data_IF_256196490318
#
_entry.id   IF_256196490318
#
_cell.length_a   1.000
_cell.length_b   1.000
_cell.length_c   1.000
_cell.angle_alpha   90.00
_cell.angle_beta   90.00
_cell.angle_gamma   90.00
#
_symmetry.space_group_name_H-M   'P 1'
#
loop_
_entity.id
_entity.type
_entity.pdbx_description
1 polymer ?
#
# COMPACT_ATOMS: atom_id res chain seq x y z
N UNK A 1 -63.64 -10.25 31.31
CA UNK A 1 -62.55 -9.30 31.13
C UNK A 1 -61.42 -9.69 32.13
N UNK A 2 -60.93 -10.81 32.75
CA UNK A 2 -59.62 -10.98 33.37
C UNK A 2 -59.17 -11.68 32.62
N UNK A 3 -59.72 -12.42 32.31
CA UNK A 3 -58.81 -13.83 31.32
C UNK A 3 -58.47 -13.31 29.89
N UNK A 4 -58.76 -12.29 29.44
CA UNK A 4 -58.67 -11.63 28.31
C UNK A 4 -57.17 -11.04 28.39
N UNK A 5 -57.36 -9.90 29.60
CA UNK A 5 -56.32 -9.22 29.72
C UNK A 5 -54.98 -9.92 30.24
N UNK A 6 -54.76 -11.27 30.83
CA UNK A 6 -53.87 -12.28 31.47
C UNK A 6 -53.47 -12.66 30.54
N UNK A 7 -54.24 -12.79 28.72
CA UNK A 7 -53.44 -13.56 27.79
C UNK A 7 -52.62 -12.85 27.60
N UNK A 8 -52.87 -11.45 27.02
CA UNK A 8 -52.52 -10.14 26.36
C UNK A 8 -51.11 -9.76 27.06
N UNK A 9 -51.31 -10.09 28.45
CA UNK A 9 -50.22 -9.66 29.52
C UNK A 9 -49.20 -10.87 28.87
N UNK A 10 -49.05 -12.82 29.29
CA UNK A 10 -48.71 -13.09 28.69
C UNK A 10 -47.68 -13.11 27.36
N UNK A 11 -48.88 -13.04 26.55
CA UNK A 11 -48.38 -13.10 24.94
C UNK A 11 -47.15 -11.46 25.31
N UNK A 12 -46.99 -10.48 25.93
CA UNK A 12 -46.00 -9.08 25.93
C UNK A 12 -45.16 -9.70 26.66
N UNK A 13 -45.03 -10.11 27.39
CA UNK A 13 -43.99 -11.26 28.15
C UNK A 13 -43.23 -12.03 27.17
N UNK A 14 -44.29 -12.50 26.78
CA UNK A 14 -43.52 -13.78 25.66
C UNK A 14 -42.40 -12.84 24.23
N UNK A 15 -43.31 -11.89 23.79
CA UNK A 15 -42.61 -10.99 22.40
C UNK A 15 -41.38 -10.51 23.35
N UNK A 16 -41.39 -9.26 24.99
CA UNK A 16 -40.31 -9.11 25.33
C UNK A 16 -39.31 -10.31 25.78
N UNK A 17 -39.88 -11.27 25.89
CA UNK A 17 -38.61 -12.38 26.22
C UNK A 17 -37.51 -12.53 25.12
N UNK A 18 -38.78 -12.74 23.97
CA UNK A 18 -37.97 -13.58 22.76
C UNK A 18 -37.09 -11.64 21.88
N UNK A 19 -37.39 -10.51 22.11
CA UNK A 19 -36.57 -9.46 21.95
C UNK A 19 -35.86 -9.63 22.54
N UNK A 20 -35.89 -9.61 24.76
CA UNK A 20 -34.17 -9.95 25.19
C UNK A 20 -33.45 -10.75 25.11
N UNK A 21 -34.12 -11.86 24.18
CA UNK A 21 -32.99 -12.93 23.72
C UNK A 21 -32.24 -13.18 21.94
N UNK A 22 -32.57 -11.67 21.63
CA UNK A 22 -32.25 -11.56 20.41
C UNK A 22 -30.99 -10.50 20.22
N UNK A 23 -30.47 -10.18 21.41
CA UNK A 23 -29.24 -9.45 21.76
C UNK A 23 -28.60 -10.91 22.16
N UNK A 24 -28.16 -11.40 21.34
CA UNK A 24 -26.88 -12.21 21.52
C UNK A 24 -25.84 -11.30 21.16
N UNK A 25 -25.25 -10.74 22.70
CA UNK A 25 -23.94 -9.98 22.66
C UNK A 25 -23.13 -11.85 22.77
N UNK A 26 -22.17 -11.89 21.34
CA UNK A 26 -21.21 -12.49 21.74
C UNK A 26 -20.20 -11.81 22.26
N UNK A 27 -20.21 -13.07 23.68
CA UNK A 27 -18.70 -12.99 24.15
C UNK A 27 -17.83 -12.37 23.56
N UNK A 28 -16.80 -12.40 22.18
CA UNK A 28 -16.12 -12.11 21.42
C UNK A 28 -16.29 -10.38 20.65
N UNK A 29 -17.30 -9.98 21.09
CA UNK A 29 -17.27 -8.54 19.93
C UNK A 29 -16.52 -7.71 21.34
N UNK A 30 -16.61 -7.65 22.58
CA UNK A 30 -15.38 -6.58 23.06
C UNK A 30 -14.35 -6.88 22.78
N UNK A 31 -13.50 -8.37 22.54
CA UNK A 31 -12.08 -8.33 22.13
C UNK A 31 -12.17 -7.96 21.15
N UNK A 32 -13.21 -8.00 19.84
CA UNK A 32 -12.68 -7.44 18.27
C UNK A 32 -12.69 -5.94 18.68
N UNK A 33 -13.15 -5.14 19.28
CA UNK A 33 -13.19 -3.78 19.63
C UNK A 33 -11.75 -3.07 20.33
N UNK A 34 -11.46 -3.90 21.41
CA UNK A 34 -10.41 -3.82 22.31
C UNK A 34 -8.71 -3.95 21.19
N UNK A 35 -8.47 -4.92 19.99
CA UNK A 35 -7.83 -4.91 19.29
C UNK A 35 -8.18 -3.96 17.98
N UNK A 36 -9.10 -3.71 17.92
CA UNK A 36 -9.31 -2.59 16.49
C UNK A 36 -8.39 -1.33 17.31
N UNK A 37 -8.57 -0.68 18.51
CA UNK A 37 -7.89 0.21 18.96
C UNK A 37 -6.60 0.12 19.53
N UNK A 38 -5.99 -1.05 19.76
CA UNK A 38 -4.74 -1.22 19.31
C UNK A 38 -3.68 -1.61 18.51
N UNK A 39 -4.81 -2.02 17.34
CA UNK A 39 -3.65 -2.48 16.33
C UNK A 39 -2.12 -2.08 15.52
N UNK A 40 -2.77 -0.44 15.41
CA UNK A 40 -1.83 0.38 14.99
C UNK A 40 -0.08 0.70 15.59
N UNK A 41 -1.05 0.82 17.25
CA UNK A 41 0.45 0.79 18.18
C UNK A 41 1.23 -0.30 18.32
N UNK A 42 0.35 -1.13 18.84
CA UNK A 42 1.03 -2.69 19.44
C UNK A 42 0.33 -3.90 18.35
N UNK A 43 0.78 -4.16 17.17
CA UNK A 43 0.88 -5.09 16.50
C UNK A 43 0.70 -6.69 17.11
N UNK A 44 1.81 -6.44 18.05
CA UNK A 44 2.04 -7.63 18.07
C UNK A 44 1.22 -8.46 19.10
N UNK A 45 0.83 -6.72 20.13
CA UNK A 45 -0.43 -7.88 21.19
C UNK A 45 -1.67 -7.90 20.46
N UNK A 46 -2.10 -7.22 19.38
CA UNK A 46 -3.19 -7.15 18.55
C UNK A 46 -3.22 -8.72 18.29
N UNK A 47 -2.04 -9.06 17.43
CA UNK A 47 -2.02 -10.91 17.05
C UNK A 47 -2.39 -11.88 17.74
N UNK A 48 -1.55 -11.55 19.01
CA UNK A 48 -1.35 -12.47 20.26
C UNK A 48 -3.09 -12.82 20.53
N UNK A 49 -3.40 -11.50 21.02
CA UNK A 49 -5.05 -11.19 21.25
C UNK A 49 -6.18 -12.17 20.30
N UNK A 50 -5.63 -11.90 18.61
CA UNK A 50 -6.80 -12.73 17.79
C UNK A 50 -6.83 -13.92 17.83
N UNK A 51 -5.09 -14.30 17.63
CA UNK A 51 -5.14 -16.23 17.83
C UNK A 51 -5.58 -16.68 19.28
N UNK A 52 -5.93 -16.16 20.31
CA UNK A 52 -7.05 -17.02 20.73
C UNK A 52 -8.10 -16.80 21.14
N UNK A 53 -8.73 -16.13 19.93
CA UNK A 53 -10.06 -15.86 19.85
C UNK A 53 -10.62 -17.45 19.08
N UNK A 54 -11.39 -17.96 20.51
CA UNK A 54 -12.02 -19.35 20.05
C UNK A 54 -13.02 -19.47 19.20
N UNK A 55 -13.69 -20.47 18.71
CA UNK A 55 -14.93 -20.94 18.23
C UNK A 55 -15.61 -19.33 16.79
N UNK A 56 -14.39 -19.29 16.43
CA UNK A 56 -14.75 -18.08 14.66
C UNK A 56 -15.84 -18.63 14.44
N UNK A 57 -16.32 -20.00 13.66
CA UNK A 57 -17.76 -20.54 12.87
C UNK A 57 -18.84 -20.04 13.88
N UNK A 58 -18.67 -19.41 14.86
CA UNK A 58 -20.32 -19.07 15.90
C UNK A 58 -20.46 -17.78 16.12
N UNK A 59 -19.46 -16.72 15.74
CA UNK A 59 -19.24 -15.31 15.70
C UNK A 59 -20.43 -15.01 14.54
N UNK A 60 -21.21 -13.57 15.00
CA UNK A 60 -21.83 -13.01 14.23
C UNK A 60 -21.37 -12.99 12.39
N UNK A 61 -22.31 -12.78 11.41
CA UNK A 61 -21.24 -12.33 9.94
C UNK A 61 -20.36 -11.20 10.15
N UNK A 62 -21.23 -10.74 10.94
CA UNK A 62 -20.13 -9.43 10.99
C UNK A 62 -19.07 -9.42 11.86
N UNK A 63 -19.07 -9.98 12.51
CA UNK A 63 -17.71 -10.01 13.58
C UNK A 63 -17.06 -10.96 13.25
N UNK A 64 -17.45 -11.99 12.28
CA UNK A 64 -16.08 -13.11 11.72
C UNK A 64 -15.22 -11.96 10.44
N UNK A 65 -16.10 -11.56 10.06
CA UNK A 65 -15.94 -10.36 8.66
C UNK A 65 -14.85 -9.29 9.47
N UNK A 66 -15.09 -8.87 10.52
CA UNK A 66 -14.05 -7.95 11.65
C UNK A 66 -12.58 -8.88 11.63
N UNK A 67 -13.33 -9.85 12.25
CA UNK A 67 -12.00 -10.87 12.98
C UNK A 67 -10.87 -11.13 11.60
N UNK A 68 -11.20 -11.66 10.83
CA UNK A 68 -10.66 -11.72 9.26
C UNK A 68 -9.86 -10.45 8.83
N UNK A 69 -10.79 -9.23 8.93
CA UNK A 69 -9.97 -8.12 8.76
C UNK A 69 -8.39 -7.67 9.62
N UNK A 70 -9.35 -7.71 10.87
CA UNK A 70 -8.31 -7.81 11.99
C UNK A 70 -6.90 -8.51 11.99
N UNK A 71 -7.32 -9.92 11.53
CA UNK A 71 -6.24 -10.90 11.89
C UNK A 71 -5.14 -10.62 10.70
N UNK A 72 -5.80 -10.28 9.40
CA UNK A 72 -4.66 -9.56 8.07
C UNK A 72 -3.80 -8.67 8.35
N UNK A 73 -4.55 -7.39 8.87
CA UNK A 73 -4.05 -6.35 9.38
C UNK A 73 -3.24 -6.76 10.55
N UNK A 74 -3.28 -7.21 11.17
CA UNK A 74 -2.18 -7.36 12.30
C UNK A 74 -1.11 -8.51 11.83
N UNK A 75 -1.30 -9.18 10.96
CA UNK A 75 -0.37 -10.03 10.21
C UNK A 75 0.69 -9.10 9.53
N UNK A 76 -0.36 -8.32 9.00
CA UNK A 76 0.90 -7.66 7.85
C UNK A 76 1.54 -6.29 8.61
N UNK A 77 1.13 -5.93 10.17
CA UNK A 77 1.44 -4.90 10.27
C UNK A 77 3.25 -5.76 11.18
N UNK A 78 2.72 -7.03 11.52
CA UNK A 78 3.86 -8.02 12.12
C UNK A 78 5.23 -8.50 11.15
N UNK A 79 4.88 -8.01 9.64
CA UNK A 79 5.30 -8.60 8.91
C UNK A 79 5.57 -10.04 7.95
N UNK A 80 4.42 -10.65 8.25
CA UNK A 80 4.15 -11.75 7.75
C UNK A 80 3.62 -11.92 6.59
N UNK A 81 4.33 -12.41 6.42
CA UNK A 81 4.03 -12.78 4.71
C UNK A 81 3.04 -13.95 4.02
N UNK A 82 1.91 -13.13 3.45
CA UNK A 82 0.99 -13.84 2.87
C UNK A 82 0.67 -14.86 2.09
N UNK A 83 0.28 -15.71 2.86
CA UNK A 83 0.16 -17.16 1.07
C UNK A 83 -1.52 -17.17 0.80
N UNK A 84 -2.12 -16.59 0.95
CA UNK A 84 -3.47 -17.04 0.56
C UNK A 84 -4.44 -15.45 0.83
N UNK A 85 -5.31 -15.24 -0.04
CA UNK A 85 -6.14 -14.22 0.30
C UNK A 85 -7.81 -14.89 0.62
N UNK A 86 -7.70 -15.95 1.27
CA UNK A 86 -9.19 -16.32 1.95
C UNK A 86 -9.54 -15.76 2.71
N UNK A 87 -8.80 -15.46 3.95
CA UNK A 87 -9.43 -14.49 4.94
C UNK A 87 -9.58 -13.02 4.99
N UNK A 88 -9.04 -12.29 4.21
CA UNK A 88 -9.41 -11.13 3.60
C UNK A 88 -10.80 -10.88 2.79
N UNK A 89 -10.80 -11.74 1.73
CA UNK A 89 -11.71 -11.80 1.38
C UNK A 89 -13.09 -11.95 1.96
N UNK A 90 -13.57 -12.52 2.95
CA UNK A 90 -14.55 -13.28 3.61
C UNK A 90 -14.69 -11.66 4.39
N UNK A 91 -13.73 -10.57 4.64
CA UNK A 91 -14.11 -9.22 5.21
C UNK A 91 -14.37 -8.11 4.04
N UNK A 92 -13.68 -8.56 2.83
CA UNK A 92 -14.17 -7.53 1.88
C UNK A 92 -15.04 -7.95 0.93
N UNK A 93 -16.39 -8.91 1.10
CA UNK A 93 -17.21 -9.50 0.64
C UNK A 93 -17.99 -8.80 1.25
N UNK A 94 -17.94 -9.53 2.87
CA UNK A 94 -19.39 -8.27 3.49
C UNK A 94 -19.05 -6.83 3.75
N UNK A 95 -18.15 -6.07 3.86
CA UNK A 95 -17.98 -4.99 4.00
C UNK A 95 -18.44 -4.32 2.39
N UNK A 96 -18.26 -4.59 1.50
CA UNK A 96 -18.58 -4.07 0.19
C UNK A 96 -20.37 -3.75 0.39
N UNK A 97 -20.73 -4.98 0.89
CA UNK A 97 -22.40 -4.88 0.84
C UNK A 97 -23.09 -4.23 1.91
N UNK A 98 -22.08 -3.73 3.26
CA UNK A 98 -22.69 -3.22 4.66
C UNK A 98 -22.70 -1.84 4.00
N UNK A 99 -22.94 -1.14 4.83
CA UNK A 99 -23.01 0.50 4.65
C UNK A 99 -21.20 0.85 5.26
N UNK A 100 -20.74 0.41 5.92
CA UNK A 100 -19.38 0.39 6.52
C UNK A 100 -18.21 0.68 5.44
N UNK A 101 -18.45 1.81 4.83
CA UNK A 101 -17.43 2.77 3.77
C UNK A 101 -15.96 1.91 4.37
N UNK A 102 -15.77 2.69 5.20
CA UNK A 102 -14.31 2.72 6.02
C UNK A 102 -13.83 1.37 6.32
N UNK A 103 -14.44 0.26 6.51
CA UNK A 103 -14.29 -1.03 6.37
C UNK A 103 -14.24 -1.93 5.40
N UNK A 104 -14.93 -1.02 4.65
CA UNK A 104 -15.20 -1.87 2.97
C UNK A 104 -13.27 -0.78 2.37
N UNK A 105 -13.55 0.02 2.20
CA UNK A 105 -12.21 0.69 1.65
C UNK A 105 -10.66 0.02 2.34
N UNK A 106 -10.91 -0.29 3.69
CA UNK A 106 -9.77 -1.41 4.51
C UNK A 106 -9.55 -2.48 4.02
N UNK A 107 -10.47 -2.92 3.83
CA UNK A 107 -10.56 -4.67 3.77
C UNK A 107 -10.12 -4.57 1.91
N UNK A 108 -10.39 -3.47 1.17
CA UNK A 108 -9.62 -3.78 -0.12
C UNK A 108 -8.20 -3.30 -0.38
N UNK A 109 -7.63 -2.61 0.56
CA UNK A 109 -6.71 -1.91 0.88
C UNK A 109 -5.66 -3.34 1.53
N UNK A 110 -6.09 -4.15 2.21
CA UNK A 110 -5.52 -5.25 2.81
C UNK A 110 -5.37 -6.28 1.36
N UNK A 111 -6.54 -6.79 0.45
CA UNK A 111 -6.90 -7.78 -0.39
C UNK A 111 -5.39 -7.07 -1.62
N UNK A 112 -5.36 -5.72 -1.40
CA UNK A 112 -4.04 -5.09 -2.27
C UNK A 112 -2.80 -5.47 -1.63
N UNK A 113 -2.81 -5.37 -0.32
CA UNK A 113 -1.24 -6.36 0.97
C UNK A 113 -1.49 -7.16 0.08
N UNK A 114 -2.31 -8.47 0.21
CA UNK A 114 -2.14 -9.91 0.38
C UNK A 114 -1.76 -10.13 -0.89
N UNK A 115 -2.22 -9.39 -2.04
CA UNK A 115 -2.29 -9.71 -3.30
C UNK A 115 -0.56 -9.53 -3.68
N UNK A 116 -0.07 -8.25 -3.42
CA UNK A 116 1.51 -7.85 -3.44
C UNK A 116 2.15 -9.05 -3.13
N UNK A 117 1.89 -9.75 -1.69
CA UNK A 117 2.95 -10.79 -0.93
C UNK A 117 2.77 -11.63 -2.05
N UNK A 118 1.64 -12.15 -2.56
CA UNK A 118 1.04 -13.29 -3.48
C UNK A 118 1.86 -13.01 -4.75
N UNK A 119 2.90 -12.18 -5.37
CA UNK A 119 3.36 -11.97 -6.25
C UNK A 119 1.84 -11.74 -7.56
N UNK A 120 0.58 -11.42 -7.31
CA UNK A 120 -0.57 -11.14 -8.39
C UNK A 120 -0.19 -9.39 -7.83
N UNK A 121 0.66 -8.69 -9.24
CA UNK A 121 0.67 -7.54 -9.13
C UNK A 121 -0.97 -6.71 -9.52
N UNK A 122 -1.27 -7.46 -10.75
CA UNK A 122 -2.49 -7.22 -11.18
C UNK A 122 -4.20 -6.85 -10.24
N UNK A 123 -4.12 -7.82 -9.36
CA UNK A 123 -5.22 -8.11 -8.48
C UNK A 123 -4.57 -6.96 -7.16
N UNK A 124 -3.60 -6.61 -6.77
CA UNK A 124 -2.93 -5.79 -6.14
C UNK A 124 -3.39 -4.41 -6.63
N UNK A 125 -3.31 -3.96 -7.63
CA UNK A 125 -3.56 -2.88 -8.46
C UNK A 125 -5.18 -2.46 -8.38
N UNK A 126 -5.63 -3.94 -8.85
CA UNK A 126 -7.01 -3.75 -9.16
C UNK A 126 -8.10 -3.18 -7.35
N UNK A 127 -7.23 -3.60 -6.45
CA UNK A 127 -7.78 -4.13 -5.12
C UNK A 127 -7.60 -2.23 -3.89
N UNK A 128 -5.96 -2.01 -4.81
CA UNK A 128 -5.96 -0.72 -4.73
C UNK A 128 -6.39 0.30 -4.88
N UNK A 129 -7.11 0.64 -6.28
CA UNK A 129 -7.78 1.52 -6.99
C UNK A 129 -9.08 1.22 -6.84
N UNK A 130 -9.61 -0.39 -6.10
CA UNK A 130 -11.11 0.00 -5.78
C UNK A 130 -11.00 0.85 -4.05
N UNK A 131 -10.14 0.48 -3.40
CA UNK A 131 -9.89 0.80 -2.08
C UNK A 131 -10.09 2.25 -1.89
N UNK A 132 -9.19 2.95 -2.74
CA UNK A 132 -9.36 4.51 -2.93
C UNK A 132 -10.37 4.98 -3.40
N UNK A 133 -11.22 4.47 -4.29
CA UNK A 133 -12.41 5.35 -5.05
C UNK A 133 -13.46 5.08 -3.73
N UNK A 134 -13.57 3.65 -3.02
CA UNK A 134 -14.28 3.42 -1.74
C UNK A 134 -13.88 5.08 -0.78
N UNK A 135 -12.68 4.85 -0.76
CA UNK A 135 -12.14 5.81 0.20
C UNK A 135 -12.08 7.56 0.76
N UNK A 136 -11.81 7.70 -0.52
CA UNK A 136 -11.93 9.05 -1.03
C UNK A 136 -13.39 9.37 -0.30
N UNK A 137 -14.53 8.38 -0.25
CA UNK A 137 -15.80 8.85 0.20
C UNK A 137 -15.78 8.77 1.69
N UNK A 138 -14.86 8.39 2.94
CA UNK A 138 -14.70 8.25 3.79
C UNK A 138 -14.49 9.46 5.13
N UNK A 139 -12.78 10.27 4.11
CA UNK A 139 -12.28 11.24 4.46
C UNK A 139 -11.36 10.70 5.26
N UNK A 140 -10.92 9.69 5.56
CA UNK A 140 -9.84 8.79 5.90
C UNK A 140 -8.66 9.39 5.35
N UNK A 141 -8.08 10.14 5.49
CA UNK A 141 -6.77 10.51 5.08
C UNK A 141 -5.30 9.75 5.08
N UNK A 142 -5.46 9.25 6.34
CA UNK A 142 -4.42 8.54 6.38
C UNK A 142 -4.43 7.24 6.07
N UNK A 143 -5.69 6.22 5.51
CA UNK A 143 -5.95 5.40 4.71
C UNK A 143 -5.66 5.51 3.29
N UNK A 144 -6.48 6.77 2.85
CA UNK A 144 -5.75 7.31 1.70
C UNK A 144 -4.29 7.50 1.43
N UNK A 145 -3.48 7.86 2.07
CA UNK A 145 -1.94 8.27 2.10
C UNK A 145 -1.35 6.66 1.62
N UNK A 146 -2.01 6.17 2.79
CA UNK A 146 -1.35 4.63 2.71
C UNK A 146 -1.48 3.72 1.51
N UNK A 147 -2.73 3.88 0.82
CA UNK A 147 -3.11 3.16 -0.38
C UNK A 147 -2.78 3.86 -1.90
N UNK A 148 -2.28 5.44 -2.01
CA UNK A 148 -2.02 6.11 -3.02
C UNK A 148 -0.23 5.79 -2.56
N UNK A 149 0.35 5.19 -1.47
CA UNK A 149 1.95 5.14 -1.70
C UNK A 149 1.97 3.68 -1.75
N UNK A 150 1.08 2.50 -1.67
CA UNK A 150 1.58 1.25 -2.47
C UNK A 150 1.16 1.22 -3.50
N UNK A 151 -0.02 1.85 -3.89
CA UNK A 151 -0.06 2.10 -5.38
C UNK A 151 1.05 2.45 -6.04
N UNK A 152 2.04 3.84 -5.49
CA UNK A 152 3.26 4.06 -6.24
C UNK A 152 4.49 3.05 -6.11
N UNK A 153 4.35 3.09 -5.36
CA UNK A 153 5.45 1.88 -4.84
C UNK A 153 4.95 0.19 -5.79
N UNK A 154 3.85 0.00 -6.27
CA UNK A 154 3.53 -1.08 -6.94
C UNK A 154 4.16 -0.25 -8.93
N UNK A 155 3.54 0.46 -8.73
CA UNK A 155 3.83 1.12 -9.99
C UNK A 155 5.56 1.70 -10.45
N UNK A 156 6.65 1.58 -9.29
CA UNK A 156 7.85 2.17 -9.47
C UNK A 156 8.38 0.52 -9.31
N UNK A 157 7.76 -0.33 -9.22
CA UNK A 157 8.05 -2.04 -9.63
C UNK A 157 7.74 -2.59 -11.12
N UNK A 158 7.24 -2.12 -11.07
CA UNK A 158 6.55 -2.09 -12.86
C UNK A 158 7.03 -1.21 -13.88
N UNK A 159 8.11 -0.36 -13.55
CA UNK A 159 8.98 0.71 -14.12
C UNK A 159 7.70 1.79 -15.02
N UNK A 160 6.99 2.18 -14.25
CA UNK A 160 5.45 2.95 -14.23
C UNK A 160 5.60 4.09 -13.67
N UNK A 161 6.98 4.73 -14.09
CA UNK A 161 7.11 6.28 -13.54
C UNK A 161 5.86 7.75 -13.30
N UNK A 162 5.50 7.31 -14.89
CA UNK A 162 4.84 8.14 -14.99
C UNK A 162 3.38 8.18 -13.84
N UNK A 163 3.12 7.03 -13.46
CA UNK A 163 1.67 6.99 -12.82
C UNK A 163 2.40 6.59 -11.53
N UNK A 164 3.56 6.67 -10.74
CA UNK A 164 4.31 6.03 -9.74
C UNK A 164 4.22 7.42 -9.07
N UNK A 165 4.64 8.58 -9.49
CA UNK A 165 5.21 9.92 -8.84
C UNK A 165 3.53 10.90 -8.45
N UNK A 166 3.06 10.78 -9.26
CA UNK A 166 1.35 10.99 -9.09
C UNK A 166 0.65 10.45 -7.76
N UNK A 167 1.16 9.39 -7.72
CA UNK A 167 -0.07 8.52 -6.59
C UNK A 167 1.47 8.90 -5.48
N UNK A 168 2.67 9.13 -5.53
CA UNK A 168 2.98 9.26 -4.11
C UNK A 168 2.87 11.01 -4.02
N UNK A 169 2.92 11.93 -4.90
CA UNK A 169 2.40 13.17 -4.40
C UNK A 169 1.05 13.15 -3.75
N UNK A 170 0.34 12.69 -4.67
CA UNK A 170 -1.03 12.24 -3.86
C UNK A 170 -1.20 11.48 -2.28
N UNK A 171 -0.56 10.31 -2.42
CA UNK A 171 0.02 10.24 -0.37
C UNK A 171 0.60 11.23 0.30
N UNK A 172 1.65 12.17 -0.58
CA UNK A 172 2.11 13.02 0.59
C UNK A 172 0.52 13.96 0.49
N UNK A 173 0.12 14.38 -0.31
CA UNK A 173 -1.06 15.40 0.00
C UNK A 173 -2.03 14.65 1.13
N UNK A 174 -2.75 13.98 1.03
CA UNK A 174 -3.72 13.17 2.14
C UNK A 174 -2.59 13.00 3.26
N UNK A 175 -1.72 12.18 3.53
CA UNK A 175 -0.69 12.38 5.10
C UNK A 175 -0.55 14.12 5.51
N UNK A 176 -0.75 14.81 4.87
CA UNK A 176 -0.11 16.43 5.30
C UNK A 176 -1.96 16.58 5.43
N UNK A 177 -3.06 16.23 5.46
CA UNK A 177 -4.05 16.58 5.58
C UNK A 177 -4.37 16.07 6.81
N UNK A 178 -3.89 14.96 7.69
CA UNK A 178 -4.01 14.84 8.97
C UNK A 178 -4.02 15.52 9.91
N UNK A 179 -5.29 15.81 11.05
CA UNK A 179 -4.45 16.51 12.36
C UNK A 179 -3.59 16.41 13.10
N UNK A 180 -3.15 14.69 13.39
CA UNK A 180 -2.06 14.34 13.87
C UNK A 180 -0.98 14.21 13.08
N UNK A 181 0.23 14.81 13.07
CA UNK A 181 1.57 14.19 11.98
C UNK A 181 1.79 12.77 12.68
N UNK A 182 1.39 12.26 11.53
CA UNK A 182 2.01 10.59 11.65
C UNK A 182 3.55 10.32 10.45
N UNK A 183 4.91 11.19 11.67
CA UNK A 183 5.59 10.57 11.37
C UNK A 183 6.38 9.45 10.55
N UNK A 184 5.54 8.53 11.36
CA UNK A 184 6.14 6.82 10.68
C UNK A 184 5.99 6.96 8.97
N UNK A 185 4.41 7.50 8.56
CA UNK A 185 4.54 7.46 7.46
C UNK A 185 4.66 8.34 6.19
N UNK A 186 4.66 9.83 6.77
CA UNK A 186 5.61 10.75 6.45
C UNK A 186 7.20 10.54 5.93
N UNK A 187 7.55 9.59 7.02
CA UNK A 187 9.05 9.34 6.21
C UNK A 187 8.96 8.38 5.12
N UNK A 188 8.00 7.03 5.61
CA UNK A 188 8.39 6.19 4.31
C UNK A 188 7.73 6.92 3.09
N UNK A 189 6.65 7.58 3.06
CA UNK A 189 5.80 8.56 1.88
C UNK A 189 7.03 9.07 1.37
N UNK A 190 8.14 9.83 1.78
CA UNK A 190 8.93 10.80 1.36
C UNK A 190 9.89 9.65 0.72
N UNK A 191 10.72 8.93 1.40
CA UNK A 191 10.81 7.79 1.00
C UNK A 191 10.92 6.90 -0.40
N UNK A 192 9.25 6.71 -0.74
CA UNK A 192 9.30 6.10 -1.65
C UNK A 192 9.21 7.05 -2.90
N UNK A 193 8.89 8.50 -2.62
CA UNK A 193 9.06 9.19 -3.51
C UNK A 193 10.04 9.89 -3.96
N UNK A 194 11.29 9.76 -3.11
CA UNK A 194 12.72 10.06 -3.32
C UNK A 194 13.49 8.69 -4.29
N UNK A 195 12.71 7.44 -4.27
CA UNK A 195 13.29 6.82 -4.44
C UNK A 195 12.17 6.44 -6.13
N UNK A 196 11.27 6.86 -6.57
CA UNK A 196 10.90 7.35 -7.80
C UNK A 196 11.63 8.24 -8.68
N UNK A 197 12.33 9.40 -7.75
CA UNK A 197 12.82 10.20 -8.38
C UNK A 197 14.28 9.87 -8.94
N UNK A 198 14.40 8.37 -8.02
CA UNK A 198 16.10 8.01 -8.37
C UNK A 198 15.59 6.99 -9.71
N UNK A 199 14.89 6.32 -9.55
CA UNK A 199 13.98 5.54 -10.85
C UNK A 199 13.94 6.49 -12.40
N UNK A 200 13.69 8.04 -11.93
CA UNK A 200 13.72 8.56 -12.92
C UNK A 200 14.68 9.30 -13.31
N UNK A 201 15.66 8.99 -12.64
CA UNK A 201 17.58 9.57 -12.96
C UNK A 201 17.51 11.01 -12.49
N UNK A 202 16.34 11.37 -11.72
CA UNK A 202 16.43 12.86 -10.91
C UNK A 202 16.98 12.82 -9.64
N UNK A 203 18.09 12.52 -9.41
CA UNK A 203 19.07 12.14 -8.41
C UNK A 203 19.02 13.73 -7.38
N UNK A 204 19.16 15.09 -7.66
CA UNK A 204 18.87 15.94 -6.83
C UNK A 204 17.68 15.94 -5.99
N UNK A 205 16.45 15.81 -6.93
CA UNK A 205 15.33 15.51 -6.13
C UNK A 205 15.42 14.47 -5.07
N UNK A 206 15.59 13.41 -5.57
CA UNK A 206 15.67 12.46 -5.24
C UNK A 206 16.64 12.36 -3.34
N UNK A 207 17.81 13.26 -3.29
CA UNK A 207 18.53 13.77 -2.21
C UNK A 207 17.63 14.98 -1.48
N UNK A 208 16.97 15.58 -2.07
CA UNK A 208 16.39 16.53 -1.28
C UNK A 208 15.13 15.88 -0.53
N UNK A 209 14.58 14.48 -0.97
CA UNK A 209 12.90 13.81 -0.58
C UNK A 209 13.73 13.21 0.42
N UNK A 210 14.55 11.96 -0.11
CA UNK A 210 15.22 11.17 1.10
C UNK A 210 16.30 12.35 2.30
N UNK A 211 16.42 13.44 2.71
CA UNK A 211 16.65 14.05 3.20
C UNK A 211 15.55 14.90 4.24
N UNK A 212 14.76 14.71 3.26
CA UNK A 212 13.18 15.29 4.38
C UNK A 212 12.92 14.32 4.68
N UNK A 213 13.13 12.68 4.29
CA UNK A 213 12.40 11.55 5.26
C UNK A 213 13.34 11.30 6.25
N UNK A 214 14.39 11.42 6.26
CA UNK A 214 15.61 11.23 7.85
C UNK A 214 14.82 12.18 8.98
N UNK A 215 14.23 13.86 8.13
CA UNK A 215 13.74 13.97 9.60
C UNK A 215 12.48 13.70 10.36
N UNK A 216 12.10 12.71 9.92
CA UNK A 216 10.54 11.57 10.38
C UNK A 216 10.84 10.48 10.30
N UNK A 217 12.25 10.13 10.14
CA UNK A 217 12.71 8.82 10.43
C UNK A 217 12.58 8.27 11.89
N UNK A 218 12.23 7.23 11.93
CA UNK A 218 13.00 5.96 13.41
C UNK A 218 14.22 5.26 13.24
N UNK A 219 14.43 4.89 14.64
CA UNK A 219 15.77 4.03 14.71
C UNK A 219 15.80 2.99 13.65
N UNK A 220 14.46 2.44 13.30
CA UNK A 220 14.36 1.40 12.73
C UNK A 220 14.44 0.73 11.07
N UNK A 221 14.33 2.15 10.40
CA UNK A 221 13.84 3.03 8.90
C UNK A 221 14.63 3.96 8.43
N UNK A 222 15.83 4.29 9.48
CA UNK A 222 16.84 5.04 9.31
C UNK A 222 17.63 4.58 8.19
N UNK A 223 18.49 3.89 8.89
CA UNK A 223 19.43 3.04 7.78
C UNK A 223 19.29 2.53 6.74
N UNK A 224 17.82 2.32 6.17
CA UNK A 224 17.45 2.38 4.66
C UNK A 224 17.69 3.08 3.79
N UNK A 225 17.12 4.55 4.43
CA UNK A 225 17.18 5.75 3.97
C UNK A 225 18.40 6.45 3.76
N UNK A 226 19.89 5.99 4.71
CA UNK A 226 20.66 6.69 4.31
C UNK A 226 21.63 5.69 3.31
N UNK A 227 21.25 4.33 3.15
CA UNK A 227 21.88 3.58 2.30
C UNK A 227 21.72 3.95 1.26
N UNK A 228 20.00 4.45 0.54
CA UNK A 228 19.64 5.13 -0.72
C UNK A 228 20.36 6.33 -0.90
N UNK A 229 20.35 6.93 -0.05
CA UNK A 229 21.59 8.46 0.51
C UNK A 229 23.19 7.96 -0.53
N UNK A 230 23.55 7.17 -0.32
CA UNK A 230 25.22 6.71 -0.01
C UNK A 230 24.81 6.24 -1.46
N UNK A 231 23.81 5.20 -1.70
CA UNK A 231 23.79 4.57 -3.16
C UNK A 231 24.03 6.13 -4.60
N UNK A 232 23.00 6.95 -3.94
CA UNK A 232 22.69 7.83 -4.93
C UNK A 232 24.40 8.59 -4.94
N UNK A 233 24.61 9.05 -4.28
CA UNK A 233 26.02 9.59 -3.88
C UNK A 233 27.31 8.90 -4.56
N UNK A 234 27.47 7.36 -4.45
CA UNK A 234 28.01 6.72 -5.62
C UNK A 234 27.96 6.97 -7.01
N UNK A 235 26.23 6.91 -7.48
CA UNK A 235 26.19 7.38 -8.91
C UNK A 235 26.63 8.91 -9.10
N UNK A 236 26.62 9.77 -8.46
CA UNK A 236 27.01 10.84 -8.30
C UNK A 236 28.37 11.33 -8.62
N UNK A 237 29.62 10.01 -7.92
CA UNK A 237 30.76 9.84 -7.88
C UNK A 237 31.50 10.92 -6.85
N UNK A 238 30.34 11.54 -5.96
CA UNK A 238 30.33 11.91 -4.65
C UNK A 238 31.13 11.00 -3.67
N UNK A 239 32.42 10.31 -3.47
CA UNK A 239 32.52 9.43 -2.73
C UNK A 239 32.64 9.68 -1.16
N UNK A 240 33.20 10.89 -1.09
CA UNK A 240 33.20 11.42 0.59
C UNK A 240 31.81 11.35 1.38
N UNK A 241 30.56 12.00 0.23
CA UNK A 241 29.21 12.49 0.76
C UNK A 241 28.80 10.53 1.00
N UNK A 242 29.21 10.17 -0.10
CA UNK A 242 28.82 8.33 -0.16
C UNK A 242 29.31 7.51 1.21
N UNK A 243 30.23 7.44 1.10
CA UNK A 243 31.03 6.82 2.50
C UNK A 243 30.64 7.49 4.17
N UNK A 244 30.16 8.71 4.24
CA UNK A 244 29.57 9.36 4.96
C UNK A 244 28.24 8.62 5.41
N UNK A 245 27.25 9.08 4.39
CA UNK A 245 26.01 7.95 4.23
C UNK A 245 26.13 6.74 5.03
N UNK A 246 26.91 5.92 3.66
CA UNK A 246 27.27 4.30 4.57
C UNK A 246 27.65 4.34 5.62
N UNK A 247 28.70 4.94 6.23
CA UNK A 247 29.11 4.80 7.87
C UNK A 247 28.13 4.90 8.82
N UNK A 248 27.29 6.25 8.85
CA UNK A 248 26.04 6.42 9.59
C UNK A 248 25.05 5.41 9.46
N UNK A 249 24.60 4.53 7.92
CA UNK A 249 23.64 3.44 8.19
C UNK A 249 24.52 1.84 8.64
N UNK A 250 25.61 2.26 8.96
CA UNK A 250 26.35 0.76 9.42
C UNK A 250 26.29 1.24 10.87
N UNK A 251 26.28 2.26 11.52
CA UNK A 251 26.37 2.64 12.90
C UNK A 251 24.61 2.64 13.59
N UNK A 252 23.96 2.48 12.78
CA UNK A 252 22.48 2.43 12.65
C UNK A 252 21.70 1.52 13.33
N UNK A 253 22.66 0.24 12.97
CA UNK A 253 22.11 -1.32 13.42
C UNK A 253 23.62 -2.29 13.28
N UNK A 254 22.87 -3.51 14.36
CA UNK A 254 23.60 -4.71 14.62
C UNK A 254 22.65 -5.87 13.61
N UNK A 255 21.78 -5.77 13.16
CA UNK A 255 20.59 -6.83 13.08
C UNK A 255 21.28 -7.13 11.14
N UNK A 256 22.15 -8.26 11.07
CA UNK A 256 22.72 -9.13 9.90
C UNK A 256 21.69 -8.91 8.82
N UNK A 257 20.60 -9.14 9.09
CA UNK A 257 19.44 -8.56 7.51
C UNK A 257 19.77 -7.56 7.25
N UNK A 258 19.70 -6.39 8.08
CA UNK A 258 19.67 -5.32 7.88
C UNK A 258 21.74 -4.47 7.29
N UNK A 259 22.21 -5.52 7.76
CA UNK A 259 23.36 -5.15 7.40
C UNK A 259 24.08 -5.66 5.98
N UNK A 260 23.67 -6.52 5.59
CA UNK A 260 23.55 -6.86 3.73
C UNK A 260 23.51 -5.60 2.82
N UNK A 261 22.45 -5.32 3.37
CA UNK A 261 21.96 -3.98 1.99
C UNK A 261 23.76 -3.13 2.31
N UNK A 262 23.36 -2.95 3.51
CA UNK A 262 24.62 -2.00 3.57
C UNK A 262 26.07 -2.39 3.31
N UNK A 263 26.25 -3.53 3.39
CA UNK A 263 27.42 -4.02 3.31
C UNK A 263 27.82 -4.16 1.77
N UNK A 264 26.38 -4.54 0.57
CA UNK A 264 26.64 -4.49 -0.70
C UNK A 264 26.54 -2.59 -1.17
N UNK A 265 26.62 -2.05 -0.39
CA UNK A 265 26.75 -0.49 -1.26
C UNK A 265 28.15 -0.16 -0.45
N UNK A 266 28.49 -0.66 0.73
CA UNK A 266 29.70 -0.38 1.09
C UNK A 266 30.61 -0.80 0.04
N UNK A 267 30.56 -2.16 -0.28
CA UNK A 267 31.52 -2.92 -1.40
C UNK A 267 31.64 -2.24 -2.71
N UNK A 268 30.16 -1.59 -3.30
CA UNK A 268 30.13 -0.83 -4.56
C UNK A 268 31.13 0.57 -4.37
N UNK A 269 30.66 1.26 -3.02
CA UNK A 269 31.71 2.16 -2.96
C UNK A 269 33.32 2.40 -2.78
N UNK A 270 33.89 1.09 -2.41
CA UNK A 270 35.32 0.61 -2.43
C UNK A 270 35.68 0.26 -3.48
N UNK A 271 34.38 -0.48 -4.12
CA UNK A 271 35.45 -0.79 -5.54
C UNK A 271 35.13 0.33 -6.94
N UNK A 272 34.12 1.40 -6.37
CA UNK A 272 34.32 2.51 -7.05
C UNK A 272 35.62 3.57 -6.49
N UNK A 273 35.76 3.62 -5.32
CA UNK A 273 37.51 4.08 -5.51
C UNK A 273 38.56 3.14 -5.12
N UNK A 274 38.64 2.07 -6.19
CA UNK A 274 39.94 1.35 -6.06
C UNK A 274 40.44 0.12 -5.39
N UNK A 275 39.57 0.46 -4.09
CA UNK A 275 39.78 -0.58 -3.02
C UNK A 275 39.47 -1.61 -3.08
N UNK A 276 39.96 -2.55 -3.85
CA UNK A 276 39.42 -3.91 -4.48
C UNK A 276 39.17 -4.65 -3.72
N UNK A 277 40.13 -5.16 -2.66
CA UNK A 277 39.84 -6.31 -1.58
C UNK A 277 38.61 -6.10 -0.48
N UNK A 278 39.04 -4.64 -0.07
CA UNK A 278 37.90 -4.10 0.80
C UNK A 278 36.60 -4.39 0.55
N UNK A 279 36.40 -4.12 -1.44
CA UNK A 279 34.86 -4.26 -1.50
C UNK A 279 35.01 -5.76 -2.08
N UNK A 280 35.28 -6.39 -2.19
CA UNK A 280 35.50 -7.87 -2.33
C UNK A 280 35.22 -8.33 -0.78
N UNK A 281 35.16 -8.84 0.28
CA UNK A 281 34.84 -8.92 1.31
C UNK A 281 33.75 -8.28 2.00
N UNK A 282 33.20 -7.13 1.78
CA UNK A 282 31.99 -6.90 1.86
C UNK A 282 31.39 -7.22 1.18
N UNK A 283 31.23 -7.72 -0.21
CA UNK A 283 30.30 -7.97 -1.14
C UNK A 283 30.84 -9.41 -0.85
N UNK A 284 31.26 -10.24 -0.53
CA UNK A 284 31.31 -11.63 -0.38
C UNK A 284 30.09 -11.94 0.88
N UNK A 285 30.18 -11.38 1.98
CA UNK A 285 29.09 -11.18 2.73
C UNK A 285 27.86 -10.91 2.47
N UNK A 286 27.62 -10.48 1.50
CA UNK A 286 26.55 -9.95 1.15
C UNK A 286 25.65 -11.19 -0.02
N UNK A 287 27.18 -11.93 -0.67
CA UNK A 287 26.68 -12.76 -1.34
C UNK A 287 25.57 -14.24 -0.40
N UNK A 288 25.73 -13.85 0.86
CA UNK A 288 25.28 -15.09 1.67
C UNK A 288 23.73 -14.56 2.23
N UNK A 289 23.01 -13.48 1.68
CA UNK A 289 21.91 -12.79 1.94
C UNK A 289 20.55 -13.82 1.42
N UNK A 290 19.99 -14.44 2.49
CA UNK A 290 18.48 -14.80 1.96
C UNK A 290 17.81 -13.76 0.76
N UNK A 291 18.12 -12.60 0.70
CA UNK A 291 17.14 -11.62 -0.13
C UNK A 291 18.16 -11.87 -1.44
N UNK A 292 17.24 -12.44 -2.43
CA UNK A 292 17.54 -12.44 -4.07
C UNK A 292 18.35 -11.47 -4.60
N UNK A 293 17.49 -10.51 -4.34
CA UNK A 293 18.01 -9.14 -5.36
C UNK A 293 19.70 -8.67 -4.98
N UNK A 294 19.43 -8.81 -3.13
CA UNK A 294 21.11 -8.23 -2.97
C UNK A 294 21.92 -9.33 -2.66
N UNK A 295 21.95 -10.33 -3.08
CA UNK A 295 22.59 -11.73 -3.61
C UNK A 295 23.24 -11.64 -4.92
N UNK A 296 22.32 -11.25 -5.78
CA UNK A 296 22.21 -10.86 -7.11
C UNK A 296 23.32 -10.02 -6.93
N UNK A 297 22.81 -8.36 -6.94
CA UNK A 297 23.73 -7.21 -6.60
C UNK A 297 25.33 -7.48 -6.34
N UNK A 298 25.21 -8.47 -5.16
CA UNK A 298 26.86 -8.94 -4.83
C UNK A 298 27.35 -9.59 -5.90
N UNK A 299 27.03 -10.77 -6.32
CA UNK A 299 27.41 -11.29 -7.33
C UNK A 299 27.99 -10.28 -8.97
N UNK A 300 26.89 -9.61 -9.61
CA UNK A 300 27.34 -8.59 -10.19
C UNK A 300 28.44 -7.85 -10.11
N UNK A 301 28.78 -7.13 -8.65
CA UNK A 301 29.57 -6.32 -8.11
C UNK A 301 31.21 -7.06 -7.92
N UNK A 302 30.93 -8.57 -7.33
CA UNK A 302 31.64 -9.28 -7.23
C UNK A 302 32.75 -9.38 -8.65
N UNK A 303 31.67 -9.99 -9.74
CA UNK A 303 32.13 -10.19 -10.98
C UNK A 303 33.15 -8.65 -11.77
N UNK A 304 32.42 -7.24 -11.19
CA UNK A 304 33.16 -6.56 -11.51
C UNK A 304 34.38 -6.09 -10.93
N UNK A 305 34.87 -6.39 -9.81
CA UNK A 305 36.14 -6.89 -8.93
C UNK A 305 36.84 -7.53 -9.70
N UNK A 306 36.57 -8.97 -9.81
CA UNK A 306 37.37 -9.91 -10.95
C UNK A 306 37.88 -9.44 -11.58
N UNK A 307 36.80 -8.82 -12.81
CA UNK A 307 37.41 -8.35 -13.75
C UNK A 307 38.58 -6.96 -13.78
N UNK A 308 38.43 -6.31 -13.03
CA UNK A 308 39.56 -5.27 -12.36
C UNK A 308 40.88 -5.79 -11.99
N UNK A 309 40.56 -6.96 -11.37
CA UNK A 309 41.71 -7.72 -11.14
C UNK A 309 42.47 -8.61 -11.39
N UNK A 310 41.80 -8.45 -13.21
CA UNK A 310 42.18 -9.24 -14.01
C UNK A 310 42.17 -11.42 -13.72
N UNK A 311 41.21 -11.14 -13.13
CA UNK A 311 40.77 -12.68 -12.61
C UNK A 311 39.66 -13.25 -13.63
N UNK A 312 39.91 -13.74 -14.12
CA UNK A 312 38.97 -14.44 -15.51
C UNK A 312 38.26 -15.71 -15.10
N UNK A 313 38.91 -15.98 -13.60
CA UNK A 313 38.10 -17.15 -13.44
C UNK A 313 36.68 -17.33 -12.49
N UNK A 314 37.41 -16.34 -11.83
CA UNK A 314 36.20 -15.83 -10.94
C UNK A 314 34.98 -15.03 -11.29
N UNK A 315 35.55 -14.04 -12.42
CA UNK A 315 34.39 -13.18 -13.22
C UNK A 315 33.64 -14.14 -14.37
N UNK A 316 33.97 -15.21 -14.45
CA UNK A 316 32.98 -16.08 -15.56
C UNK A 316 32.20 -16.62 -14.11
N UNK A 317 32.51 -17.46 -13.03
CA UNK A 317 31.89 -18.02 -12.21
C UNK A 317 30.58 -16.81 -11.58
N UNK A 318 31.04 -15.73 -10.94
CA UNK A 318 30.56 -14.87 -10.78
C UNK A 318 29.38 -14.38 -11.95
N UNK A 319 29.83 -14.30 -13.24
CA UNK A 319 28.59 -13.50 -13.84
C UNK A 319 27.68 -14.46 -14.47
N UNK A 320 27.61 -16.13 -14.29
CA UNK A 320 27.77 -17.15 -14.33
C UNK A 320 25.84 -17.70 -13.56
N UNK A 321 26.76 -17.43 -11.96
CA UNK A 321 25.68 -17.27 -11.46
C UNK A 321 24.53 -15.88 -11.04
N UNK A 322 25.18 -15.22 -11.16
CA UNK A 322 24.22 -13.99 -11.37
C UNK A 322 23.60 -14.00 -12.63
N UNK A 323 23.73 -14.59 -13.75
CA UNK A 323 22.78 -15.10 -14.97
C UNK A 323 21.19 -15.58 -14.54
N UNK A 324 22.07 -16.61 -13.63
CA UNK A 324 21.13 -17.64 -13.02
C UNK A 324 19.89 -17.02 -11.86
N UNK A 325 20.51 -16.10 -11.27
CA UNK A 325 19.72 -15.35 -10.05
C UNK A 325 18.73 -14.32 -10.83
N UNK A 326 19.28 -13.87 -11.72
CA UNK A 326 18.79 -12.54 -12.74
C UNK A 326 17.77 -13.38 -13.79
N UNK A 327 17.79 -14.40 -14.52
CA UNK A 327 16.52 -15.04 -15.09
C UNK A 327 15.75 -15.20 -14.25
N UNK A 328 15.91 -15.87 -12.98
CA UNK A 328 15.03 -16.30 -12.19
C UNK A 328 14.01 -14.82 -11.73
N UNK A 329 15.03 -13.68 -11.44
CA UNK A 329 14.03 -12.72 -11.69
C UNK A 329 13.20 -12.21 -12.46
N UNK A 330 13.83 -12.29 -13.42
CA UNK A 330 13.20 -11.61 -14.76
C UNK A 330 11.99 -12.48 -14.98
N UNK A 331 11.98 -13.99 -14.94
CA UNK A 331 10.67 -14.92 -15.20
C UNK A 331 9.85 -14.08 -14.76
N UNK A 332 9.47 -13.88 -13.50
CA UNK A 332 8.65 -13.66 -12.73
C UNK A 332 8.16 -12.10 -12.75
N UNK A 333 9.07 -11.14 -13.48
CA UNK A 333 8.56 -10.00 -13.89
C UNK A 333 7.83 -9.76 -15.20
N UNK A 334 8.87 -10.72 -16.41
CA UNK A 334 8.07 -10.53 -17.46
C UNK A 334 6.27 -11.18 -17.67
N UNK A 335 6.22 -12.13 -16.82
CA UNK A 335 4.90 -12.84 -17.32
C UNK A 335 3.75 -11.66 -16.54
N UNK A 336 4.30 -11.34 -14.88
CA UNK A 336 4.01 -9.73 -14.69
C UNK A 336 3.53 -8.32 -15.44
N UNK A 337 4.64 -8.52 -16.26
CA UNK A 337 4.51 -7.28 -17.20
C UNK A 337 3.71 -6.61 -18.40
N UNK A 338 3.39 -8.57 -18.95
CA UNK A 338 2.50 -8.49 -20.03
C UNK A 338 1.14 -8.71 -19.27
N UNK A 339 0.91 -9.26 -18.35
CA UNK A 339 -0.73 -8.93 -17.82
C UNK A 339 -0.95 -7.49 -17.22
N UNK A 340 0.21 -6.58 -17.16
CA UNK A 340 0.32 -5.24 -16.61
C UNK A 340 -0.06 -4.66 -17.67
N UNK A 341 0.26 -4.80 -18.45
CA UNK A 341 -0.37 -3.54 -19.90
C UNK A 341 -1.53 -3.91 -20.84
N UNK A 342 -1.83 -5.26 -20.12
CA UNK A 342 -3.27 -5.63 -20.35
C UNK A 342 -3.92 -4.90 -19.51
N UNK A 343 -3.88 -5.00 -18.41
CA UNK A 343 -4.88 -4.21 -16.92
C UNK A 343 -4.78 -2.54 -17.21
N UNK A 344 -3.52 -2.14 -17.13
CA UNK A 344 -3.71 -0.93 -17.79
C UNK A 344 -4.31 -0.24 -19.08
N UNK A 345 -4.44 -1.40 -19.99
CA UNK A 345 -4.98 -0.96 -21.26
C UNK A 345 -6.62 -1.08 -20.65
N UNK A 346 -7.33 -2.03 -20.30
CA UNK A 346 -8.58 -2.40 -19.55
C UNK A 346 -8.88 -0.98 -19.03
N UNK A 347 -8.35 -0.97 -17.99
CA UNK A 347 -8.45 0.90 -17.04
C UNK A 347 -8.39 1.76 -17.46
N UNK A 348 -7.95 2.05 -18.49
CA UNK A 348 -7.76 3.26 -19.15
C UNK A 348 -9.35 3.04 -20.32
N UNK A 349 -9.51 1.97 -20.99
CA UNK A 349 -10.16 1.85 -21.75
C UNK A 349 -11.83 1.65 -20.57
N UNK A 350 -11.90 1.14 -19.95
CA UNK A 350 -13.01 1.50 -18.14
C UNK A 350 -12.99 3.24 -18.02
N UNK A 351 -12.20 3.81 -17.74
CA UNK A 351 -11.88 5.20 -17.27
C UNK A 351 -12.47 6.04 -18.07
N UNK A 352 -12.05 5.87 -19.41
CA UNK A 352 -12.47 6.62 -20.70
C UNK A 352 -14.53 6.26 -20.91
N UNK A 353 -14.46 5.03 -20.93
CA UNK A 353 -16.11 4.81 -20.99
C UNK A 353 -16.76 5.25 -20.11
N UNK A 354 -16.59 5.65 -18.26
CA UNK A 354 -16.96 6.52 -17.50
C UNK A 354 -17.19 7.83 -17.67
N UNK A 355 -15.53 8.58 -18.37
CA UNK A 355 -15.80 9.27 -18.31
C UNK A 355 -16.85 10.43 -19.89
N UNK A 356 -16.32 9.49 -20.43
CA UNK A 356 -17.43 9.54 -21.72
C UNK A 356 -19.21 9.53 -21.59
N UNK A 357 -19.66 8.47 -20.20
CA UNK A 357 -21.07 8.25 -19.78
C UNK A 357 -21.37 9.44 -18.89
N UNK A 358 -20.32 10.16 -18.02
CA UNK A 358 -20.85 10.97 -17.26
C UNK A 358 -20.60 12.31 -17.77
N UNK A 359 -19.55 12.60 -19.05
CA UNK A 359 -19.73 13.53 -19.76
C UNK A 359 -21.61 13.64 -20.96
N UNK A 360 -22.20 12.18 -21.25
CA UNK A 360 -23.40 12.13 -22.11
C UNK A 360 -24.37 12.49 -20.94
N UNK A 361 -24.39 12.23 -19.60
CA UNK A 361 -25.35 12.36 -18.29
C UNK A 361 -25.26 13.99 -17.97
N UNK A 362 -24.03 14.62 -17.92
CA UNK A 362 -24.46 16.35 -18.14
C UNK A 362 -24.63 16.84 -18.96
N UNK A 363 -24.52 16.39 -19.88
CA UNK A 363 -25.19 16.84 -20.96
C UNK A 363 -27.17 17.01 -21.02
N UNK A 364 -27.33 15.29 -21.30
CA UNK A 364 -28.79 15.16 -21.19
C UNK A 364 -29.68 16.09 -19.52
N UNK A 365 -28.68 16.39 -18.58
CA UNK A 365 -29.18 17.28 -17.68
C UNK A 365 -29.35 18.79 -18.03
N UNK A 366 -28.13 19.07 -18.94
CA UNK A 366 -28.14 20.51 -19.25
C UNK A 366 -29.30 20.37 -20.13
N UNK A 367 -30.01 19.65 -20.98
CA UNK A 367 -30.66 19.53 -22.32
C UNK A 367 -32.23 19.42 -21.18
N UNK A 368 -32.41 18.67 -20.53
CA UNK A 368 -33.21 18.79 -19.54
C UNK A 368 -33.77 20.06 -18.81
N UNK A 369 -33.05 20.98 -18.38
CA UNK A 369 -32.72 22.47 -17.26
C UNK A 369 -33.58 23.07 -18.76
N UNK A 370 -32.53 22.96 -19.59
CA UNK A 370 -33.23 24.15 -20.69
C UNK A 370 -34.78 23.60 -21.64
N UNK A 371 -35.05 22.43 -21.64
CA UNK A 371 -36.50 22.35 -21.74
C UNK A 371 -37.14 23.03 -20.62
N UNK A 372 -37.14 22.62 -19.89
CA UNK A 372 -37.88 23.25 -18.23
C UNK A 372 -37.78 24.54 -18.65
N UNK A 373 -36.57 25.19 -18.71
CA UNK A 373 -36.68 26.84 -18.53
C UNK A 373 -37.51 27.26 -19.64
N UNK A 374 -37.69 27.05 -21.15
CA UNK A 374 -38.62 27.12 -22.24
C UNK A 374 -40.05 26.87 -21.87
N UNK A 375 -40.24 25.68 -20.99
CA UNK A 375 -41.62 25.22 -20.63
C UNK A 375 -42.13 26.42 -19.82
N UNK A 376 -41.18 27.07 -18.92
CA UNK A 376 -41.69 27.83 -17.87
C UNK A 376 -41.46 28.90 -18.29
N UNK A 377 -41.34 29.43 -18.97
CA UNK A 377 -40.95 31.15 -19.74
C UNK A 377 -42.69 30.83 -21.04
N UNK A 378 -42.88 29.42 -21.77
CA UNK A 378 -43.83 29.96 -22.56
C UNK A 378 -45.51 29.69 -21.44
N UNK A 379 -45.21 29.20 -20.53
CA UNK A 379 -46.28 29.53 -19.23
C UNK A 379 -46.40 30.68 -18.89
N UNK A 380 -45.36 31.65 -18.54
CA UNK A 380 -45.55 32.75 -17.79
C UNK A 380 -46.24 33.96 -19.29
N UNK A 381 -45.52 33.49 -20.41
CA UNK A 381 -46.09 34.66 -21.46
C UNK A 381 -47.50 34.53 -21.51
N UNK A 382 -48.65 33.94 -21.18
CA UNK A 382 -50.06 34.43 -21.98
C UNK A 382 -50.05 35.07 -20.26
N UNK A 383 -49.86 34.55 -19.07
CA UNK A 383 -50.41 35.30 -18.08
C UNK A 383 -50.12 37.05 -18.19
N UNK A 384 -48.90 37.63 -18.76
CA UNK A 384 -48.33 38.84 -18.91
C UNK A 384 -48.96 39.41 -20.08
N UNK A 385 -49.62 38.91 -21.15
CA UNK A 385 -50.51 39.02 -22.12
C UNK A 385 -51.88 39.82 -21.62
N UNK A 386 -52.31 38.42 -20.88
CA UNK A 386 -53.74 39.07 -20.33
C UNK A 386 -53.78 40.32 -19.13
N UNK A 387 -52.84 40.98 -18.66
CA UNK A 387 -52.36 41.77 -17.60
C UNK A 387 -52.60 43.36 -18.39
N UNK A 388 -52.29 43.33 -19.64
CA UNK A 388 -52.15 44.83 -20.16
C UNK A 388 -53.99 44.76 -21.00
N UNK A 389 -54.87 44.18 -20.95
CA UNK A 389 -56.00 44.53 -21.30
C UNK A 389 -56.80 44.74 -20.60
N UNK A 390 -56.75 45.34 -19.01
CA UNK A 390 -57.40 45.88 -18.03
C UNK A 390 -57.52 47.37 -18.27
#
# INVERSE_FOLDING_TARGET
>A
MNKFLQNITSLVAIVLFLIMGACNNHPQAPILLEVEKIIEEQPDSALSILNKVENINQLSEKDHATYCLLLTQAQDLNYITHTSDSLIKIAATYFEKSNDKHKASLSYYYMGRVNTDLHDALKAQEFYLKALEIGEKTKDYHLLAKICNNLGTLYNYQDIYDLALPMQKKALYYINMEQKQDTVNMSYILRNTARTFTLMNLEDSAVIYHKQALKYSRPYNISSILVDLGNIYIYKNEYVEAKKYIDLAQNSTTILKTLYPIYLSKGKLLSAMGQLDSAKYYLTQCSQSSNIYTQAGSLYHLAQVALKENDLNNYVKYTETYSTLRDSITKHSHFENIRIAQSMFNYQRIAKEKDQFEKKAAQRMIFIYQVIMVSSINSIYPLVADSRTL
#
